data_IF_802554477402
#
_entry.id   IF_802554477402
#
_cell.length_a   1.000
_cell.length_b   1.000
_cell.length_c   1.000
_cell.angle_alpha   90.00
_cell.angle_beta   90.00
_cell.angle_gamma   90.00
#
_symmetry.space_group_name_H-M   'P 1'
#
loop_
_entity.id
_entity.type
_entity.pdbx_description
1 polymer ?
#
# COMPACT_ATOMS: atom_id res chain seq x y z
N UNK A 1 -3.35 22.62 -21.47
CA UNK A 1 -2.92 23.05 -20.95
C UNK A 1 -3.39 25.03 -20.63
N UNK A 2 -3.82 25.47 -19.34
CA UNK A 2 -3.56 26.74 -19.58
C UNK A 2 -1.93 27.15 -19.50
N UNK A 3 -2.12 28.51 -20.45
CA UNK A 3 -1.09 29.44 -20.22
C UNK A 3 -0.97 30.11 -19.28
N UNK A 4 -0.22 29.48 -18.33
CA UNK A 4 -0.13 30.10 -16.69
C UNK A 4 1.19 31.09 -16.91
N UNK A 5 1.24 32.18 -16.74
CA UNK A 5 2.58 32.90 -16.88
C UNK A 5 3.82 32.42 -15.32
N UNK A 6 5.00 33.18 -15.58
CA UNK A 6 5.15 32.45 -14.60
C UNK A 6 5.13 33.07 -12.90
N UNK A 7 4.64 34.33 -13.17
CA UNK A 7 4.13 34.24 -11.32
C UNK A 7 3.16 32.95 -10.80
N UNK A 8 1.85 33.36 -11.62
CA UNK A 8 0.81 32.25 -11.92
C UNK A 8 1.46 30.78 -11.25
N UNK A 9 1.90 30.44 -12.42
CA UNK A 9 2.46 28.84 -12.33
C UNK A 9 2.95 28.47 -10.30
N UNK A 10 3.94 29.89 -10.39
CA UNK A 10 4.75 29.80 -8.67
C UNK A 10 3.85 29.78 -7.60
N UNK A 11 2.52 30.37 -7.78
CA UNK A 11 1.07 30.28 -6.60
C UNK A 11 1.00 29.07 -6.52
N UNK A 12 0.48 28.44 -7.80
CA UNK A 12 0.19 27.31 -7.94
C UNK A 12 0.70 26.19 -7.61
N UNK A 13 1.87 26.16 -7.95
CA UNK A 13 2.72 25.11 -7.24
C UNK A 13 3.16 25.10 -5.53
N UNK A 14 2.93 26.41 -5.37
CA UNK A 14 2.64 26.35 -3.66
C UNK A 14 1.64 25.88 -2.71
N UNK A 15 0.34 26.38 -3.53
CA UNK A 15 -0.67 25.52 -3.63
C UNK A 15 -0.83 24.44 -3.77
N UNK A 16 -0.29 23.31 -4.55
CA UNK A 16 -0.41 22.27 -4.79
C UNK A 16 0.36 21.57 -3.69
N UNK A 17 1.96 21.82 -3.57
CA UNK A 17 2.28 21.75 -2.26
C UNK A 17 1.99 21.38 -0.95
N UNK A 18 1.57 22.19 -1.01
CA UNK A 18 0.78 22.69 0.67
C UNK A 18 -0.32 21.71 0.69
N UNK A 19 -1.15 21.42 -0.69
CA UNK A 19 -2.29 20.63 -0.60
C UNK A 19 -1.75 19.16 -0.43
N UNK A 20 -1.01 18.86 -1.22
CA UNK A 20 -0.58 17.55 -1.43
C UNK A 20 0.00 16.70 -0.20
N UNK A 21 1.10 17.63 0.84
CA UNK A 21 1.17 17.37 1.90
C UNK A 21 0.19 17.56 3.05
N UNK A 22 -0.46 18.46 3.23
CA UNK A 22 -1.95 18.09 4.02
C UNK A 22 -2.41 17.02 4.25
N UNK A 23 -2.77 16.52 2.64
CA UNK A 23 -3.38 15.46 2.56
C UNK A 23 -2.60 14.21 2.42
N UNK A 24 -0.99 14.01 2.35
CA UNK A 24 -0.09 12.97 2.80
C UNK A 24 -0.34 12.73 4.33
N UNK A 25 0.03 13.60 4.90
CA UNK A 25 -0.28 13.72 6.54
C UNK A 25 -1.51 13.05 6.37
N UNK A 26 -2.56 13.53 6.27
CA UNK A 26 -3.77 12.90 6.88
C UNK A 26 -4.10 11.42 6.55
N UNK A 27 -3.56 11.05 5.41
CA UNK A 27 -3.29 9.84 4.84
C UNK A 27 -2.92 8.78 5.41
N UNK A 28 -0.68 9.29 5.82
CA UNK A 28 -0.13 8.18 6.78
C UNK A 28 -0.39 8.35 7.61
N UNK A 29 -0.05 9.49 8.58
CA UNK A 29 -0.36 9.86 9.97
C UNK A 29 -1.56 9.75 10.71
N UNK A 30 -2.91 10.55 10.10
CA UNK A 30 -3.85 10.75 10.95
C UNK A 30 -5.21 9.54 10.81
N UNK A 31 -4.60 9.01 9.62
CA UNK A 31 -5.79 8.39 8.94
C UNK A 31 -6.79 8.58 8.53
N UNK A 32 -7.23 9.88 8.56
CA UNK A 32 -8.33 10.37 8.15
C UNK A 32 -8.29 11.29 6.78
N UNK A 33 -8.17 10.42 5.42
CA UNK A 33 -7.82 11.16 4.10
C UNK A 33 -9.08 12.01 3.76
N UNK A 34 -9.49 13.30 3.54
CA UNK A 34 -10.39 13.80 2.82
C UNK A 34 -10.40 14.33 1.55
N UNK A 35 -9.36 13.66 1.08
CA UNK A 35 -9.53 13.32 -0.94
C UNK A 35 -9.27 12.30 -1.24
N UNK A 36 -9.96 11.72 -2.03
CA UNK A 36 -9.88 10.31 -2.86
C UNK A 36 -8.24 10.08 -3.50
N UNK A 37 -8.12 9.09 -3.60
CA UNK A 37 -6.50 8.76 -4.31
C UNK A 37 -6.90 9.14 -5.93
N UNK A 38 -7.80 9.26 -6.74
CA UNK A 38 -7.90 10.02 -7.83
C UNK A 38 -7.20 11.27 -7.79
N UNK A 39 -8.41 12.42 -6.72
CA UNK A 39 -7.98 13.79 -7.03
C UNK A 39 -6.40 13.97 -6.29
N UNK A 40 -6.10 12.97 -5.51
CA UNK A 40 -4.73 13.11 -5.19
C UNK A 40 -3.63 12.98 -6.32
N UNK A 41 -4.06 12.04 -7.13
CA UNK A 41 -2.99 12.05 -8.04
C UNK A 41 -3.00 12.97 -9.37
N UNK A 42 -4.81 13.47 -9.40
CA UNK A 42 -4.62 14.16 -10.91
C UNK A 42 -3.79 15.81 -9.68
N UNK A 43 -3.90 15.90 -8.77
CA UNK A 43 -2.90 17.17 -8.34
C UNK A 43 -1.53 16.82 -8.55
N UNK A 44 -1.16 15.64 -8.22
CA UNK A 44 0.47 15.17 -8.40
C UNK A 44 0.98 15.47 -9.98
N UNK A 45 -0.06 14.94 -10.48
CA UNK A 45 0.59 14.84 -12.17
C UNK A 45 0.40 16.89 -12.51
N UNK A 46 -0.59 17.78 -11.57
CA UNK A 46 -0.48 18.89 -12.29
C UNK A 46 0.52 19.77 -11.65
N UNK A 47 0.91 19.03 -10.17
CA UNK A 47 2.44 19.41 -9.98
C UNK A 47 3.45 19.27 -10.82
N UNK A 48 3.45 17.92 -11.45
CA UNK A 48 5.01 17.68 -11.76
C UNK A 48 5.13 18.42 -13.32
N UNK A 49 3.93 18.18 -13.84
CA UNK A 49 3.74 18.93 -15.17
C UNK A 49 4.41 20.70 -15.15
N UNK A 50 4.16 21.15 -14.02
CA UNK A 50 4.09 22.62 -13.71
C UNK A 50 5.56 22.61 -13.16
N UNK A 51 6.05 21.71 -12.69
CA UNK A 51 7.43 21.65 -12.48
C UNK A 51 8.41 21.55 -13.45
N UNK A 52 8.16 20.97 -13.97
CA UNK A 52 8.51 20.18 -15.79
C UNK A 52 8.47 21.57 -16.42
N UNK A 53 7.77 22.51 -16.98
CA UNK A 53 7.53 23.59 -17.55
C UNK A 53 8.15 24.12 -16.69
N UNK A 54 8.36 24.92 -15.35
CA UNK A 54 9.20 25.56 -14.55
C UNK A 54 10.29 25.02 -14.06
N UNK A 55 11.75 24.57 -14.34
CA UNK A 55 12.41 24.12 -13.72
C UNK A 55 13.11 24.66 -12.37
N UNK A 56 12.92 26.53 -12.48
CA UNK A 56 13.12 26.83 -11.56
C UNK A 56 12.57 27.24 -10.70
N UNK A 57 11.48 26.49 -10.75
CA UNK A 57 10.35 26.70 -8.66
C UNK A 57 10.49 25.41 -8.69
N UNK A 58 11.10 24.07 -9.13
CA UNK A 58 11.58 23.12 -8.52
C UNK A 58 11.96 22.94 -7.26
N UNK A 59 11.29 22.22 -6.35
CA UNK A 59 11.96 22.41 -4.95
C UNK A 59 12.45 20.88 -4.21
N UNK A 60 13.75 20.28 -3.68
CA UNK A 60 13.96 19.29 -3.20
C UNK A 60 12.79 18.22 -2.47
N UNK A 61 12.33 20.14 -1.53
CA UNK A 61 10.91 19.49 -0.37
C UNK A 61 9.52 19.33 -1.03
N UNK A 62 9.70 19.46 -2.73
CA UNK A 62 8.32 19.10 -3.07
C UNK A 62 8.32 17.39 -3.05
N UNK A 63 6.42 17.10 -3.53
CA UNK A 63 6.18 16.32 -2.75
C UNK A 63 6.45 15.21 -4.37
N UNK A 64 6.72 15.84 -5.39
CA UNK A 64 6.91 15.08 -6.35
C UNK A 64 8.47 14.71 -6.61
N UNK A 65 9.59 14.76 -5.37
CA UNK A 65 10.46 14.47 -5.15
C UNK A 65 10.95 13.80 -3.93
N UNK A 66 9.53 13.73 -2.97
CA UNK A 66 9.84 12.67 -1.67
C UNK A 66 8.98 12.26 -1.76
N UNK A 67 8.74 10.77 -1.18
CA UNK A 67 8.00 10.02 -0.77
C UNK A 67 7.24 10.19 0.37
N UNK A 68 6.07 10.39 0.74
CA UNK A 68 5.80 11.04 1.84
C UNK A 68 6.38 10.76 3.53
N UNK A 69 7.56 10.39 3.80
CA UNK A 69 7.92 9.72 4.79
C UNK A 69 8.83 11.23 5.63
N UNK A 70 8.68 12.25 4.88
CA UNK A 70 9.51 13.34 5.15
C UNK A 70 8.52 14.34 6.47
N UNK A 71 7.37 13.95 6.84
CA UNK A 71 6.56 15.01 7.46
C UNK A 71 6.87 15.37 8.48
N UNK A 72 7.94 14.65 9.31
CA UNK A 72 8.20 15.27 10.44
C UNK A 72 9.48 15.52 11.15
N UNK A 73 9.97 16.28 10.04
CA UNK A 73 10.76 17.52 10.40
C UNK A 73 10.53 18.83 9.71
N UNK A 74 9.84 19.55 10.42
CA UNK A 74 9.73 20.88 10.85
C UNK A 74 8.92 21.56 10.58
N UNK A 75 7.64 21.54 10.97
CA UNK A 75 7.35 22.61 11.34
C UNK A 75 6.31 23.03 13.35
N UNK A 76 6.83 23.97 14.08
CA UNK A 76 5.72 23.89 15.00
C UNK A 76 6.20 23.27 16.09
N UNK A 77 7.50 23.46 16.79
CA UNK A 77 7.83 23.69 18.18
C UNK A 77 7.12 24.42 19.21
N UNK A 78 5.62 24.36 19.70
CA UNK A 78 4.59 24.51 20.58
C UNK A 78 3.55 23.79 20.60
N UNK A 79 3.32 22.50 20.76
CA UNK A 79 2.25 21.64 21.05
C UNK A 79 3.18 20.79 22.41
N UNK A 80 2.31 21.06 23.74
CA UNK A 80 3.03 20.11 24.73
C UNK A 80 2.81 18.79 24.62
N UNK A 81 3.27 17.72 24.92
CA UNK A 81 3.61 16.42 24.16
C UNK A 81 2.38 15.82 25.42
N UNK A 82 1.03 16.02 24.88
CA UNK A 82 0.14 14.93 25.41
C UNK A 82 0.65 13.77 25.04
N UNK A 83 0.97 13.28 26.59
CA UNK A 83 1.55 11.47 26.55
C UNK A 83 0.58 10.24 26.13
N UNK A 84 1.14 10.31 24.58
CA UNK A 84 0.44 9.25 24.22
C UNK A 84 1.72 8.05 24.40
N UNK A 85 1.20 6.92 24.28
CA UNK A 85 2.05 5.74 24.68
C UNK A 85 2.38 5.54 23.04
N UNK A 86 3.24 6.14 22.40
CA UNK A 86 3.49 5.56 20.93
C UNK A 86 3.38 4.49 21.11
N UNK A 87 3.38 3.95 19.58
CA UNK A 87 3.81 2.51 19.46
C UNK A 87 5.50 2.79 19.22
N UNK A 88 6.19 1.65 19.38
CA UNK A 88 7.66 1.37 19.38
C UNK A 88 8.01 1.80 17.80
N UNK A 89 9.07 2.11 17.03
CA UNK A 89 9.15 2.64 15.72
C UNK A 89 10.54 1.72 15.36
N UNK A 90 10.65 1.02 14.38
CA UNK A 90 11.59 0.24 13.36
C UNK A 90 11.24 0.82 11.97
N UNK A 91 13.11 0.43 11.62
CA UNK A 91 13.41 0.89 10.20
C UNK A 91 12.78 -0.19 9.60
N UNK A 92 11.70 -0.20 8.01
CA UNK A 92 11.88 -1.44 7.46
C UNK A 92 13.19 -2.03 6.75
N UNK A 93 13.44 -3.48 6.43
CA UNK A 93 14.66 -3.86 5.93
C UNK A 93 14.62 -3.77 4.71
N UNK A 94 13.50 -3.45 3.69
CA UNK A 94 13.34 -2.75 2.47
C UNK A 94 12.43 -1.91 2.56
N UNK A 95 12.21 -0.80 1.94
CA UNK A 95 11.19 0.34 1.39
C UNK A 95 9.80 -0.02 1.22
N UNK A 96 9.35 0.40 1.90
CA UNK A 96 7.45 -0.23 0.95
C UNK A 96 7.35 0.84 0.28
N UNK A 97 7.45 1.12 -1.06
CA UNK A 97 7.43 1.95 -1.95
C UNK A 97 5.76 1.70 -2.58
N UNK A 98 5.24 2.87 -2.83
CA UNK A 98 4.03 2.59 -3.71
C UNK A 98 3.95 2.23 -5.14
N UNK A 99 2.84 1.61 -6.02
CA UNK A 99 2.65 1.46 -6.73
C UNK A 99 2.67 2.86 -7.74
N UNK A 100 3.06 2.93 -8.77
CA UNK A 100 1.85 3.90 -9.94
C UNK A 100 0.88 3.20 -10.13
N UNK A 101 -0.28 4.63 -10.49
CA UNK A 101 -1.45 3.92 -10.88
C UNK A 101 -1.62 4.42 -12.21
N UNK A 102 -2.81 3.77 -12.95
CA UNK A 102 -3.11 3.72 -14.01
C UNK A 102 -4.84 3.65 -14.16
N UNK A 103 -5.46 4.34 -14.97
CA UNK A 103 -6.58 5.36 -14.69
C UNK A 103 -7.95 4.61 -16.11
N UNK A 104 -6.82 3.96 -17.22
CA UNK A 104 -7.82 3.53 -18.04
C UNK A 104 -6.61 2.15 -18.95
N UNK A 105 -7.12 1.41 -19.87
CA UNK A 105 -6.68 0.41 -21.01
C UNK A 105 -5.00 1.34 -21.26
N UNK A 106 -5.31 2.33 -21.87
CA UNK A 106 -3.81 3.29 -22.86
C UNK A 106 -2.94 3.13 -21.76
N UNK A 107 -3.21 3.50 -20.47
CA UNK A 107 -2.05 3.71 -19.48
C UNK A 107 -1.43 1.97 -19.26
N UNK A 108 -2.22 1.39 -19.45
CA UNK A 108 -1.57 0.00 -19.04
C UNK A 108 -1.16 -0.67 -20.22
N UNK A 109 -1.94 -0.13 -21.69
CA UNK A 109 -0.88 -0.51 -22.78
C UNK A 109 0.36 -0.25 -22.67
N UNK A 110 0.54 1.36 -22.44
CA UNK A 110 1.65 2.01 -22.27
C UNK A 110 3.02 1.26 -20.94
N UNK A 111 2.48 1.39 -20.16
CA UNK A 111 2.82 0.42 -19.87
C UNK A 111 3.74 -1.32 -19.57
N UNK A 112 2.73 -1.81 -20.27
CA UNK A 112 3.39 -2.84 -21.24
C UNK A 112 4.36 -2.58 -21.96
N UNK A 113 4.19 -1.68 -23.35
CA UNK A 113 5.08 -1.59 -24.10
C UNK A 113 6.24 -1.41 -23.55
N UNK A 114 6.34 -0.17 -22.45
CA UNK A 114 8.05 0.24 -21.64
C UNK A 114 8.11 -0.92 -20.90
N UNK A 115 7.82 -1.86 -20.59
CA UNK A 115 8.23 -2.94 -19.77
C UNK A 115 9.07 -3.82 -21.20
N UNK A 116 8.07 -4.11 -22.03
CA UNK A 116 8.77 -5.36 -23.13
C UNK A 116 10.13 -4.43 -23.99
N UNK A 117 9.63 -2.94 -24.04
CA UNK A 117 10.76 -2.50 -24.48
C UNK A 117 12.31 -2.38 -23.84
N UNK A 118 11.68 -2.11 -22.27
CA UNK A 118 13.41 -1.99 -21.58
C UNK A 118 13.87 -3.00 -21.34
N UNK A 119 13.35 -4.45 -21.09
CA UNK A 119 13.42 -5.64 -21.25
C UNK A 119 14.08 -6.11 -22.48
N UNK A 120 14.24 -5.35 -23.71
CA UNK A 120 14.85 -5.63 -25.02
C UNK A 120 13.86 -6.87 -25.65
N UNK A 121 12.61 -6.99 -25.58
CA UNK A 121 12.18 -7.95 -26.28
C UNK A 121 11.78 -9.13 -25.77
N UNK A 122 11.76 -9.10 -24.30
CA UNK A 122 12.31 -10.64 -23.54
C UNK A 122 10.76 -11.16 -23.37
N UNK A 123 10.49 -12.51 -23.39
CA UNK A 123 8.41 -12.79 -23.17
C UNK A 123 8.63 -13.02 -21.54
N UNK A 124 7.79 -12.39 -20.84
CA UNK A 124 7.59 -12.83 -19.48
C UNK A 124 5.76 -12.48 -19.15
N UNK A 125 5.62 -13.00 -18.59
CA UNK A 125 4.31 -12.76 -17.50
C UNK A 125 3.68 -11.64 -16.76
N UNK A 126 2.85 -11.65 -16.71
CA UNK A 126 2.05 -10.57 -15.44
C UNK A 126 1.41 -11.24 -14.26
N UNK A 127 1.60 -11.14 -13.28
CA UNK A 127 0.18 -11.36 -12.10
C UNK A 127 -0.97 -10.37 -11.82
N UNK A 128 -1.81 -10.52 -11.84
CA UNK A 128 -2.32 -9.87 -11.89
C UNK A 128 -3.51 -10.06 -10.53
N UNK A 129 -3.25 -9.26 -9.64
CA UNK A 129 -4.17 -9.73 -8.25
C UNK A 129 -5.43 -8.39 -7.41
N UNK A 130 -5.69 -8.39 -6.98
CA UNK A 130 -6.87 -7.50 -6.41
C UNK A 130 -6.27 -6.59 -5.49
N UNK A 131 -6.30 -5.62 -5.85
CA UNK A 131 -5.86 -4.06 -4.90
C UNK A 131 -7.10 -3.99 -3.46
N UNK A 132 -6.32 -4.54 -2.57
CA UNK A 132 -6.96 -4.75 -1.54
C UNK A 132 -7.44 -3.36 -0.73
N UNK A 133 -8.45 -3.03 -0.25
CA UNK A 133 -8.32 -1.44 0.33
C UNK A 133 -8.99 -1.31 1.74
N UNK A 134 -7.54 -1.38 2.35
CA UNK A 134 -7.60 -1.69 4.09
C UNK A 134 -6.18 -0.84 4.40
N UNK A 135 -5.31 -1.20 5.67
CA UNK A 135 -3.28 -0.72 5.93
C UNK A 135 -2.58 -1.83 5.83
N UNK A 136 -2.32 -1.36 4.94
CA UNK A 136 -0.43 -2.00 5.00
C UNK A 136 0.39 -2.17 6.13
N UNK A 137 0.48 -4.11 6.14
CA UNK A 137 1.94 -4.37 7.00
C UNK A 137 2.88 -5.00 6.37
N UNK A 138 3.90 -4.67 6.87
CA UNK A 138 5.11 -6.16 6.92
C UNK A 138 4.95 -7.00 8.30
N UNK A 139 5.16 -8.23 7.88
CA UNK A 139 5.87 -9.54 8.37
C UNK A 139 6.90 -9.83 8.50
N UNK A 140 8.00 -9.47 9.48
CA UNK A 140 8.82 -10.52 9.25
C UNK A 140 8.93 -12.10 10.67
N UNK A 141 9.31 -12.47 9.46
CA UNK A 141 9.06 -14.34 10.08
C UNK A 141 10.91 -14.48 10.12
N UNK A 142 10.86 -15.19 11.68
CA UNK A 142 12.04 -16.16 11.79
C UNK A 142 12.68 -17.00 12.05
N UNK A 143 13.03 -18.31 11.97
CA UNK A 143 13.08 -19.51 12.06
C UNK A 143 11.53 -20.02 12.25
N UNK A 144 10.72 -19.33 11.25
CA UNK A 144 9.41 -19.94 11.11
C UNK A 144 8.64 -19.37 12.00
N UNK A 145 9.05 -18.29 12.54
CA UNK A 145 8.15 -17.43 13.87
C UNK A 145 7.74 -16.47 14.02
N UNK A 146 6.62 -15.60 13.91
CA UNK A 146 6.11 -14.50 13.67
C UNK A 146 7.36 -13.71 14.73
N UNK A 147 8.33 -13.06 13.95
CA UNK A 147 9.09 -11.70 15.07
C UNK A 147 9.28 -10.54 14.92
N UNK A 148 8.03 -9.95 14.50
CA UNK A 148 7.47 -8.39 14.13
C UNK A 148 6.44 -8.27 12.85
N UNK A 149 5.88 -7.01 13.21
CA UNK A 149 4.77 -6.53 12.38
C UNK A 149 4.87 -5.37 12.57
N UNK A 150 5.13 -4.32 11.16
CA UNK A 150 5.34 -3.39 11.20
C UNK A 150 3.86 -2.86 10.23
N UNK A 151 3.64 -1.68 10.90
CA UNK A 151 2.40 -0.79 9.29
C UNK A 151 3.66 0.15 8.81
N UNK A 152 3.38 0.36 7.30
CA UNK A 152 3.56 0.95 6.65
C UNK A 152 3.92 2.29 7.06
N UNK A 153 4.11 2.90 7.97
CA UNK A 153 4.29 4.38 7.94
C UNK A 153 4.62 5.16 6.86
N UNK A 154 5.54 5.74 7.03
CA UNK A 154 6.45 6.37 6.05
C UNK A 154 6.74 5.64 4.56
N UNK A 155 6.77 4.37 4.47
CA UNK A 155 7.80 3.77 3.72
C UNK A 155 9.27 3.09 4.24
N UNK A 156 9.35 3.84 5.18
CA UNK A 156 11.02 3.96 5.72
C UNK A 156 11.36 3.28 7.29
N UNK A 157 9.92 3.96 8.02
CA UNK A 157 10.12 3.53 9.83
C UNK A 157 8.30 3.61 9.58
N UNK A 158 8.26 2.05 10.33
CA UNK A 158 6.76 1.64 11.00
C UNK A 158 6.68 1.81 12.51
N UNK A 159 5.30 1.83 12.59
CA UNK A 159 4.81 1.84 14.29
C UNK A 159 5.55 -0.31 14.58
N UNK A 160 5.58 -0.56 15.39
CA UNK A 160 5.75 -1.99 15.88
C UNK A 160 3.94 -2.73 16.12
N UNK A 161 3.31 -3.12 15.59
CA UNK A 161 1.69 -3.52 16.02
C UNK A 161 2.14 -5.19 16.26
N UNK A 162 3.25 -5.87 16.91
CA UNK A 162 3.23 -7.11 16.86
C UNK A 162 2.40 -7.94 17.56
N UNK A 163 2.13 -7.11 18.80
CA UNK A 163 0.88 -7.57 19.68
C UNK A 163 -0.04 -7.77 18.92
N UNK A 164 -0.75 -6.71 18.19
CA UNK A 164 -1.86 -6.21 16.98
C UNK A 164 -1.93 -7.43 16.23
N UNK A 165 -1.23 -7.57 15.27
CA UNK A 165 -1.00 -9.09 14.39
C UNK A 165 -1.30 -9.87 15.29
N UNK A 166 -0.88 -10.40 15.64
CA UNK A 166 -1.04 -11.64 16.47
C UNK A 166 -2.54 -11.61 17.21
N UNK A 167 -3.53 -10.90 17.25
CA UNK A 167 -4.80 -10.98 17.14
C UNK A 167 -5.75 -10.99 16.12
N UNK A 168 -5.13 -10.73 14.67
CA UNK A 168 -5.99 -11.13 13.36
C UNK A 168 -5.49 -12.37 13.38
N UNK A 169 -6.73 -13.39 13.68
CA UNK A 169 -7.20 -14.70 13.39
C UNK A 169 -6.61 -15.45 12.41
N UNK A 170 -6.35 -15.09 11.19
CA UNK A 170 -5.64 -15.48 9.83
C UNK A 170 -3.99 -15.27 10.14
N UNK A 171 -3.61 -14.28 10.78
CA UNK A 171 -1.94 -14.62 10.58
C UNK A 171 -1.52 -15.49 11.44
N UNK A 172 -0.63 -16.45 10.92
CA UNK A 172 -0.55 -17.75 11.83
C UNK A 172 1.14 -17.17 12.81
N UNK A 173 1.25 -17.22 14.36
CA UNK A 173 2.52 -17.22 14.94
C UNK A 173 3.64 -17.90 14.18
N UNK A 174 3.22 -18.95 13.87
CA UNK A 174 4.14 -20.08 13.46
C UNK A 174 3.89 -20.80 12.01
N UNK A 175 4.79 -20.75 11.14
CA UNK A 175 4.30 -21.10 9.74
C UNK A 175 4.52 -22.89 9.51
N UNK A 176 3.82 -23.04 8.99
CA UNK A 176 3.56 -24.33 8.96
C UNK A 176 4.53 -25.00 7.98
N UNK A 177 4.39 -26.70 7.81
CA UNK A 177 5.73 -27.18 6.55
C UNK A 177 7.09 -27.08 7.41
N UNK A 178 7.98 -26.50 5.88
CA UNK A 178 9.44 -26.69 6.18
C UNK A 178 9.70 -25.74 4.54
N UNK A 179 11.13 -25.56 4.83
CA UNK A 179 11.50 -24.90 3.02
C UNK A 179 11.07 -23.30 3.26
N UNK A 180 10.96 -22.22 4.25
CA UNK A 180 11.11 -21.29 4.65
C UNK A 180 12.34 -20.84 4.66
N UNK A 181 12.88 -19.61 4.35
CA UNK A 181 14.49 -18.78 4.55
C UNK A 181 14.39 -18.69 6.27
N UNK A 182 15.43 -18.55 6.59
CA UNK A 182 15.65 -17.97 8.33
C UNK A 182 15.13 -16.92 8.51
N UNK A 183 15.01 -16.20 8.02
CA UNK A 183 14.43 -14.82 7.99
C UNK A 183 14.19 -14.49 6.30
N UNK A 184 12.95 -13.59 6.99
CA UNK A 184 11.99 -13.12 5.83
C UNK A 184 11.20 -11.95 6.10
N UNK A 185 10.89 -11.28 4.91
CA UNK A 185 9.72 -10.49 4.94
C UNK A 185 8.72 -10.51 4.14
N UNK A 186 7.12 -10.51 4.47
CA UNK A 186 6.21 -10.50 3.94
C UNK A 186 5.10 -9.47 3.84
N UNK A 187 4.85 -8.35 2.94
CA UNK A 187 3.78 -7.37 3.14
C UNK A 187 2.17 -7.70 2.54
N UNK A 188 1.40 -7.49 3.20
CA UNK A 188 0.18 -7.46 2.52
C UNK A 188 -0.96 -6.42 3.15
N UNK A 189 -2.10 -6.90 3.17
CA UNK A 189 -3.13 -5.52 3.53
C UNK A 189 -4.30 -6.15 4.75
N UNK A 190 -4.25 -5.65 6.03
CA UNK A 190 -4.89 -5.61 6.76
C UNK A 190 -6.25 -5.03 6.54
N UNK A 191 -7.59 -5.80 6.52
CA UNK A 191 -8.65 -5.60 6.02
C UNK A 191 -9.78 -5.86 6.97
N UNK A 192 -10.92 -5.27 7.27
CA UNK A 192 -11.92 -5.37 7.86
C UNK A 192 -12.85 -6.02 7.15
N UNK A 193 -13.73 -6.93 7.24
CA UNK A 193 -14.29 -7.43 6.18
C UNK A 193 -15.83 -6.75 6.75
N UNK A 194 -16.74 -6.37 5.39
CA UNK A 194 -17.65 -5.89 5.82
C UNK A 194 -18.98 -5.91 7.11
N UNK A 195 -19.31 -7.51 7.22
CA UNK A 195 -19.98 -7.85 8.55
C UNK A 195 -19.79 -7.41 10.06
N UNK A 196 -17.81 -7.14 9.63
CA UNK A 196 -16.99 -6.81 11.15
C UNK A 196 -17.14 -5.12 11.25
N UNK A 197 -17.32 -4.90 9.89
CA UNK A 197 -17.32 -3.12 10.06
C UNK A 197 -19.03 -2.55 10.04
N UNK A 198 -19.93 -3.28 9.60
CA UNK A 198 -20.92 -3.47 9.63
C UNK A 198 -21.58 -3.24 11.83
N UNK A 199 -21.04 -4.14 11.88
CA UNK A 199 -21.16 -4.31 13.38
C UNK A 199 -20.67 -3.82 14.59
N UNK A 200 -19.56 -3.03 13.92
CA UNK A 200 -18.43 -2.19 14.76
C UNK A 200 -19.30 -0.71 14.42
N UNK A 201 -19.87 -0.44 13.42
CA UNK A 201 -20.53 0.91 13.67
C UNK A 201 -21.51 1.15 13.94
N UNK A 202 -21.89 -0.07 14.29
CA UNK A 202 -23.98 -0.33 15.09
C UNK A 202 -23.43 -0.11 16.13
N UNK A 203 -22.57 -0.85 16.76
CA UNK A 203 -22.06 -0.57 18.04
C UNK A 203 -21.59 1.38 18.68
N UNK A 204 -21.01 1.51 17.66
CA UNK A 204 -20.92 2.93 17.87
C UNK A 204 -21.87 4.18 18.22
N UNK A 205 -22.65 3.53 17.08
CA UNK A 205 -23.91 4.67 16.74
C UNK A 205 -24.46 4.38 18.22
N UNK A 206 -24.70 3.22 19.02
CA UNK A 206 -25.51 2.32 20.24
C UNK A 206 -24.63 3.31 21.40
N UNK A 207 -23.60 3.43 21.09
CA UNK A 207 -23.04 4.53 22.06
C UNK A 207 -22.58 5.93 21.76
N UNK A 208 -23.66 6.32 20.98
CA UNK A 208 -23.63 7.86 20.51
C UNK A 208 -21.89 8.19 19.70
N UNK A 209 -21.28 7.37 19.78
CA UNK A 209 -20.09 7.79 18.86
C UNK A 209 -19.95 7.92 17.56
N UNK A 210 -19.46 8.58 16.57
CA UNK A 210 -19.73 8.95 15.56
C UNK A 210 -18.23 7.72 14.39
N UNK A 211 -19.76 7.00 13.81
CA UNK A 211 -19.03 5.91 12.95
C UNK A 211 -18.11 5.97 12.13
N UNK A 212 -17.46 5.11 11.45
CA UNK A 212 -16.18 4.74 11.04
C UNK A 212 -16.49 5.15 8.86
N UNK A 213 -16.16 5.98 8.66
CA UNK A 213 -16.30 6.73 7.34
C UNK A 213 -16.44 5.68 6.24
N UNK A 214 -15.59 4.22 6.38
CA UNK A 214 -15.23 3.33 5.63
C UNK A 214 -14.55 1.74 6.34
N UNK A 215 -14.54 1.03 5.85
CA UNK A 215 -13.68 0.00 6.15
C UNK A 215 -12.10 0.36 6.14
N UNK A 216 -11.28 0.63 5.42
CA UNK A 216 -10.30 1.19 5.76
C UNK A 216 -9.72 1.95 6.67
N UNK A 217 -10.53 2.88 7.25
CA UNK A 217 -9.80 3.60 8.45
C UNK A 217 -10.79 2.96 9.60
N UNK A 218 -11.61 2.00 9.48
CA UNK A 218 -12.00 1.58 10.86
C UNK A 218 -10.60 -0.13 10.96
N UNK A 219 -10.59 -0.35 9.90
CA UNK A 219 -8.81 -1.28 9.83
C UNK A 219 -8.01 -0.59 10.64
N UNK A 220 -7.28 0.67 10.37
CA UNK A 220 -6.04 0.93 10.37
C UNK A 220 -6.55 1.50 11.90
N UNK A 221 -7.58 1.95 12.10
CA UNK A 221 -7.68 2.54 13.26
C UNK A 221 -7.49 1.60 14.58
N UNK A 222 -8.27 0.71 14.32
CA UNK A 222 -8.33 -0.97 14.87
C UNK A 222 -6.98 -1.53 15.20
N UNK A 223 -6.26 -1.69 14.18
CA UNK A 223 -4.63 -2.23 13.74
C UNK A 223 -3.95 -1.10 15.27
N UNK A 224 -3.97 -0.23 15.42
CA UNK A 224 -3.12 0.87 16.59
C UNK A 224 -4.02 0.73 17.30
N UNK A 225 -5.14 -0.02 18.24
CA UNK A 225 -5.36 -0.13 19.37
C UNK A 225 -3.98 0.02 20.30
N UNK A 226 -3.96 0.48 21.87
CA UNK A 226 -3.18 0.12 22.46
C UNK A 226 -3.13 -1.00 23.02
N UNK A 227 -4.42 -1.71 23.57
CA UNK A 227 -5.02 -3.11 24.23
C UNK A 227 -5.28 -4.25 22.75
N UNK A 228 -3.96 -5.15 23.14
CA UNK A 228 -4.34 -6.09 21.70
C UNK A 228 -5.66 -6.74 22.12
N UNK A 229 -6.22 -7.39 23.15
CA UNK A 229 -7.86 -7.77 22.99
C UNK A 229 -8.47 -6.69 22.82
N UNK A 230 -8.87 -5.82 22.65
CA UNK A 230 -9.49 -5.05 21.39
C UNK A 230 -9.69 -5.07 20.42
N UNK A 231 -8.32 -5.43 19.58
CA UNK A 231 -7.89 -5.46 18.16
C UNK A 231 -8.43 -7.03 18.11
N UNK A 232 -8.33 -7.97 19.08
CA UNK A 232 -9.22 -9.33 18.73
C UNK A 232 -10.64 -9.29 18.19
N UNK A 233 -11.35 -8.46 19.05
CA UNK A 233 -12.80 -7.85 18.91
C UNK A 233 -13.07 -7.42 17.72
N UNK A 234 -12.21 -6.48 16.86
CA UNK A 234 -12.31 -5.63 15.74
C UNK A 234 -12.93 -7.03 14.44
N UNK A 235 -12.45 -8.43 14.84
CA UNK A 235 -12.40 -9.00 13.55
C UNK A 235 -11.78 -8.70 12.39
N UNK A 236 -10.48 -8.22 12.36
CA UNK A 236 -9.86 -7.61 11.31
C UNK A 236 -9.33 -9.36 10.27
N UNK A 237 -9.04 -9.17 9.58
CA UNK A 237 -8.88 -10.69 8.53
C UNK A 237 -7.05 -9.63 7.99
N UNK A 238 -5.97 -10.61 7.18
CA UNK A 238 -5.14 -9.57 6.62
C UNK A 238 -4.98 -10.86 5.28
N UNK A 239 -4.60 -10.22 4.42
CA UNK A 239 -4.31 -10.73 3.20
C UNK A 239 -2.84 -10.10 2.27
N UNK A 240 -2.03 -11.76 2.66
CA UNK A 240 -0.54 -11.25 2.04
C UNK A 240 0.03 -11.47 0.28
N UNK A 241 0.70 -10.14 0.00
CA UNK A 241 0.61 -10.15 -1.81
C UNK A 241 1.95 -10.01 -1.83
N UNK A 242 2.92 -9.58 -1.20
CA UNK A 242 4.45 -9.67 -2.00
C UNK A 242 5.51 -10.37 -0.74
N UNK A 243 6.76 -10.57 -0.99
CA UNK A 243 7.69 -11.23 -0.52
C UNK A 243 8.64 -10.59 -1.32
N UNK A 244 9.54 -9.31 -0.62
CA UNK A 244 10.57 -9.18 -1.22
C UNK A 244 11.69 -9.24 -2.10
N UNK A 245 12.21 -9.46 -3.41
CA UNK A 245 13.19 -10.72 -3.60
C UNK A 245 14.69 -10.58 -3.01
N UNK A 246 14.78 -9.77 -2.71
CA UNK A 246 16.09 -9.52 -1.52
C UNK A 246 15.91 -10.58 -0.60
N UNK A 247 16.88 -11.80 -0.58
CA UNK A 247 17.12 -12.39 0.65
C UNK A 247 16.24 -13.92 0.36
N UNK A 248 15.37 -13.89 -1.05
CA UNK A 248 14.51 -15.17 -1.34
C UNK A 248 15.17 -15.27 -3.01
N UNK A 249 14.87 -16.90 -3.13
CA UNK A 249 15.29 -17.51 -3.89
C UNK A 249 14.78 -18.12 -4.98
N UNK A 250 13.34 -17.51 -5.42
CA UNK A 250 11.97 -17.79 -6.31
C UNK A 250 12.25 -16.94 -7.49
N UNK A 251 11.85 -17.62 -8.78
CA UNK A 251 12.43 -17.02 -9.70
C UNK A 251 10.77 -16.25 -10.34
N UNK A 252 9.51 -16.67 -9.88
CA UNK A 252 8.86 -15.80 -9.68
C UNK A 252 7.92 -15.29 -8.93
N UNK A 253 7.17 -14.11 -8.64
CA UNK A 253 6.63 -13.43 -7.63
C UNK A 253 5.64 -14.82 -7.27
N UNK A 254 4.77 -15.32 -8.23
CA UNK A 254 3.61 -16.81 -7.86
C UNK A 254 4.07 -17.59 -7.24
N UNK A 255 5.80 -17.82 -7.81
CA UNK A 255 5.88 -19.27 -6.87
C UNK A 255 6.57 -18.98 -5.66
N UNK A 256 6.61 -17.54 -5.42
CA UNK A 256 6.99 -16.78 -3.57
C UNK A 256 5.40 -16.88 -2.93
N UNK A 257 4.79 -16.73 -3.53
CA UNK A 257 2.98 -16.41 -3.00
C UNK A 257 2.82 -17.90 -2.61
N UNK A 258 3.39 -18.93 -4.02
CA UNK A 258 2.61 -20.56 -3.51
C UNK A 258 3.36 -20.91 -2.89
N UNK A 259 4.43 -20.27 -2.21
CA UNK A 259 5.20 -20.89 -1.23
C UNK A 259 4.96 -20.24 -0.28
N UNK A 260 4.80 -19.16 0.04
CA UNK A 260 4.41 -18.62 1.40
C UNK A 260 2.22 -18.96 2.00
N UNK A 261 2.30 -19.40 0.73
CA UNK A 261 0.41 -20.21 1.22
C UNK A 261 0.82 -21.58 1.47
N UNK A 262 1.87 -22.29 0.86
CA UNK A 262 2.36 -23.73 1.75
C UNK A 262 2.55 -23.54 3.33
N UNK A 263 2.97 -22.09 3.49
CA UNK A 263 3.77 -22.48 4.99
C UNK A 263 2.46 -21.48 5.95
N UNK A 264 1.69 -21.96 5.72
CA UNK A 264 -0.05 -21.46 5.89
C UNK A 264 -0.34 -20.26 6.01
N UNK A 265 0.48 -19.15 5.48
CA UNK A 265 0.39 -17.41 5.51
C UNK A 265 -0.94 -17.51 4.36
N UNK A 266 -1.48 -16.38 4.74
CA UNK A 266 -3.28 -15.88 4.03
C UNK A 266 -2.81 -15.19 2.68
N UNK A 267 -2.38 -16.30 1.77
CA UNK A 267 -2.17 -15.62 0.91
C UNK A 267 -3.74 -15.44 -0.51
N UNK A 268 -4.44 -14.36 -1.14
CA UNK A 268 -5.00 -14.58 -1.82
C UNK A 268 -5.42 -15.81 -3.10
N UNK A 269 -6.57 -16.49 -3.30
CA UNK A 269 -6.36 -17.01 -4.55
C UNK A 269 -7.07 -16.57 -5.60
N UNK A 270 -6.95 -15.11 -5.53
CA UNK A 270 -7.72 -14.26 -6.34
C UNK A 270 -6.78 -13.89 -7.43
N UNK A 271 -5.71 -14.31 -7.35
CA UNK A 271 -4.55 -13.84 -8.49
C UNK A 271 -4.94 -14.48 -9.57
N UNK A 272 -4.36 -14.50 -11.01
CA UNK A 272 -4.01 -15.22 -12.18
C UNK A 272 -3.07 -14.28 -13.00
N UNK A 273 -1.85 -15.38 -13.02
CA UNK A 273 -0.73 -15.31 -14.28
C UNK A 273 -1.40 -15.16 -15.64
N UNK A 274 -1.10 -14.10 -16.50
CA UNK A 274 -1.54 -13.68 -17.84
C UNK A 274 -0.44 -13.42 -18.80
N UNK A 275 -0.25 -13.44 -20.11
CA UNK A 275 0.61 -13.48 -20.86
C UNK A 275 0.56 -11.44 -21.58
N UNK A 276 -0.03 -11.14 -21.87
CA UNK A 276 -0.37 -9.75 -22.06
C UNK A 276 -1.54 -9.32 -22.22
N UNK A 277 -1.59 -7.84 -23.37
CA UNK A 277 -2.64 -7.27 -22.58
C UNK A 277 -4.14 -7.55 -22.47
N UNK A 278 -4.67 -8.64 -23.55
CA UNK A 278 -5.87 -8.77 -23.66
C UNK A 278 -6.32 -9.15 -22.61
N UNK A 279 -5.29 -10.37 -21.80
CA UNK A 279 -5.65 -11.38 -20.62
C UNK A 279 -5.94 -10.07 -19.04
N UNK A 280 -4.90 -9.30 -19.39
CA UNK A 280 -5.60 -8.48 -18.21
C UNK A 280 -6.35 -7.61 -18.22
N UNK A 281 -6.72 -7.16 -19.48
CA UNK A 281 -8.11 -6.57 -19.88
C UNK A 281 -9.45 -7.11 -19.28
N UNK A 282 -9.51 -8.72 -19.79
CA UNK A 282 -10.29 -9.87 -18.99
C UNK A 282 -10.46 -10.07 -17.52
N UNK A 283 -9.49 -10.05 -17.03
CA UNK A 283 -9.28 -9.94 -15.35
C UNK A 283 -9.54 -8.45 -14.95
N UNK A 284 -9.51 -7.65 -15.53
CA UNK A 284 -9.97 -6.54 -15.00
C UNK A 284 -11.44 -6.58 -15.59
N UNK A 285 -12.19 -6.93 -16.30
CA UNK A 285 -13.94 -6.84 -16.72
C UNK A 285 -13.96 -8.15 -15.83
N UNK A 286 -13.64 -8.87 -15.27
CA UNK A 286 -14.12 -10.00 -14.33
C UNK A 286 -14.38 -9.54 -13.16
N UNK A 287 -13.48 -8.46 -12.73
CA UNK A 287 -13.26 -8.44 -11.55
C UNK A 287 -14.13 -7.05 -11.04
N UNK A 288 -14.15 -6.00 -11.78
CA UNK A 288 -15.27 -5.25 -12.42
C UNK A 288 -16.97 -5.16 -12.06
N UNK A 289 -16.96 -6.78 -12.31
CA UNK A 289 -18.35 -7.04 -11.97
C UNK A 289 -18.19 -8.28 -10.47
N UNK A 290 -17.09 -8.91 -10.09
CA UNK A 290 -17.06 -9.59 -9.10
C UNK A 290 -16.78 -9.08 -7.66
N UNK A 291 -16.33 -8.17 -7.89
CA UNK A 291 -15.53 -7.53 -6.50
C UNK A 291 -16.37 -7.49 -5.60
N UNK A 292 -18.08 -7.15 -6.20
CA UNK A 292 -19.20 -6.51 -4.80
C UNK A 292 -19.60 -7.45 -4.23
N UNK A 293 -19.38 -8.81 -4.58
CA UNK A 293 -19.37 -10.19 -3.74
C UNK A 293 -18.63 -10.40 -3.08
N UNK A 294 -17.47 -9.86 -2.55
CA UNK A 294 -16.26 -10.21 -2.11
C UNK A 294 -16.72 -9.82 -0.82
N UNK A 295 -16.41 -9.96 0.45
CA UNK A 295 -16.22 -10.05 1.77
C UNK A 295 -16.02 -8.42 2.41
N UNK A 296 -14.94 -8.26 1.86
CA UNK A 296 -13.93 -7.11 1.61
C UNK A 296 -14.21 -6.02 0.69
N UNK A 297 -13.54 -4.86 1.14
CA UNK A 297 -13.13 -3.81 0.03
C UNK A 297 -12.26 -4.29 -0.47
N UNK A 298 -12.12 -3.50 -1.99
CA UNK A 298 -10.90 -3.62 -3.22
C UNK A 298 -11.40 -2.14 -4.40
N UNK A 299 -10.63 -1.16 -4.42
CA UNK A 299 -10.47 0.00 -4.74
C UNK A 299 -9.69 -0.11 -6.03
N UNK A 300 -9.40 -1.75 -6.83
CA UNK A 300 -8.60 -1.91 -8.20
C UNK A 300 -8.07 -3.18 -8.53
N UNK A 301 -7.42 -3.05 -9.19
CA UNK A 301 -6.32 -4.02 -10.00
C UNK A 301 -4.78 -3.97 -9.38
N UNK A 302 -3.73 -4.88 -9.21
CA UNK A 302 -2.79 -4.59 -9.00
C UNK A 302 -1.85 -5.45 -10.32
N UNK A 303 -1.16 -5.02 -11.45
CA UNK A 303 -0.79 -5.63 -12.42
C UNK A 303 1.18 -5.77 -11.84
N UNK A 304 1.85 -6.41 -11.92
CA UNK A 304 3.13 -7.00 -11.45
C UNK A 304 3.91 -7.80 -12.58
N UNK A 305 4.84 -7.34 -12.96
CA UNK A 305 5.79 -8.66 -13.54
C UNK A 305 6.35 -9.72 -12.84
N UNK A 306 5.89 -10.72 -13.56
CA UNK A 306 5.77 -11.91 -12.25
C UNK A 306 7.00 -12.44 -12.23
N UNK A 307 8.07 -12.38 -13.29
CA UNK A 307 9.41 -12.66 -13.53
C UNK A 307 10.26 -12.07 -12.43
N UNK A 308 10.97 -12.26 -11.55
CA UNK A 308 11.55 -11.29 -10.50
C UNK A 308 12.82 -10.99 -10.74
N UNK A 309 13.50 -11.48 -11.78
CA UNK A 309 14.77 -11.36 -12.01
C UNK A 309 14.65 -10.12 -13.34
N UNK A 310 13.35 -9.81 -13.64
CA UNK A 310 12.83 -8.77 -14.76
C UNK A 310 12.24 -7.53 -13.67
N UNK A 311 11.59 -7.75 -12.71
CA UNK A 311 11.19 -6.86 -11.95
C UNK A 311 12.70 -5.76 -11.02
N UNK A 312 13.16 -6.31 -10.68
CA UNK A 312 15.03 -6.44 -10.66
C UNK A 312 15.39 -5.61 -11.65
N UNK A 313 15.72 -5.70 -12.79
CA UNK A 313 16.21 -5.44 -13.78
C UNK A 313 15.48 -4.09 -14.39
N UNK A 314 14.49 -3.73 -13.99
CA UNK A 314 13.76 -2.80 -14.32
C UNK A 314 14.17 -1.61 -13.16
N UNK A 315 14.08 -2.21 -12.29
CA UNK A 315 14.38 -0.96 -11.26
C UNK A 315 13.15 -0.42 -10.13
N UNK A 316 13.22 0.22 -9.63
CA UNK A 316 12.26 1.07 -8.88
C UNK A 316 12.46 2.30 -9.05
N UNK A 317 11.41 2.82 -10.18
CA UNK A 317 10.97 4.11 -10.55
C UNK A 317 10.20 5.17 -8.95
N UNK A 318 10.47 6.58 -9.22
CA UNK A 318 9.68 7.05 -8.11
C UNK A 318 8.00 6.75 -8.85
N UNK A 319 7.38 6.40 -10.17
CA UNK A 319 6.51 6.05 -10.71
C UNK A 319 6.12 4.46 -10.80
N UNK A 320 7.34 3.75 -10.27
CA UNK A 320 7.30 1.96 -10.52
C UNK A 320 5.40 1.59 -10.18
#
# INVERSE_FOLDING_TARGET
>A
MVNMDHGQAKIRIEELRKTLWENSRRYYVDNAPTMSDFEYDHLMRELEDLERLYPDLQSPDSPTQRVGSDLDQGVGANAEPAVRKEFAQYPHKYPMLSLGNTYNIGEIEDFVHRAEKDLEDVRFTYSCELKFDGTAICLTYRNGVLFRALTRGDGVVGDDVTANALRISNIPERLKGSGWPGEFEIRGEVLMPYESFDRLNKEREDNEDPPFANPRNAASGSLKLLDPSEVARRGLMCTLYHIPSQGVSFATHDEALNAAASWGLPVSDKRRIVHGIDEIEEYIRYWDTERKFLPYATDGIVIKINELAYQNALGYTAKS
#
